data_IF_307039862066
#
_entry.id   IF_307039862066
#
_cell.length_a   1.000
_cell.length_b   1.000
_cell.length_c   1.000
_cell.angle_alpha   90.00
_cell.angle_beta   90.00
_cell.angle_gamma   90.00
#
_symmetry.space_group_name_H-M   'P 1'
#
loop_
_entity.id
_entity.type
_entity.pdbx_description
1 polymer ?
#
# COMPACT_ATOMS: atom_id res chain seq x y z
N UNK A 1 0.42 -14.90 -19.93
CA UNK A 1 -0.63 -14.15 -19.22
C UNK A 1 -0.56 -12.54 -18.37
N UNK A 2 -0.77 -12.05 -18.98
CA UNK A 2 -0.38 -10.79 -17.84
C UNK A 2 -1.44 -10.40 -16.74
N UNK A 3 -1.54 -11.11 -15.46
CA UNK A 3 -2.51 -10.48 -14.54
C UNK A 3 -2.67 -8.62 -14.78
N UNK A 4 -4.01 -8.52 -14.89
CA UNK A 4 -4.50 -7.36 -15.43
C UNK A 4 -4.52 -6.49 -14.03
N UNK A 5 -3.97 -4.80 -14.35
CA UNK A 5 -4.03 -3.79 -13.78
C UNK A 5 -5.26 -3.41 -12.61
N UNK A 6 -5.45 -3.76 -11.82
CA UNK A 6 -6.62 -2.91 -11.22
C UNK A 6 -6.74 -3.11 -9.25
N UNK A 7 -5.34 -2.56 -8.87
CA UNK A 7 -5.53 -2.39 -7.71
C UNK A 7 -6.06 -3.72 -6.29
N UNK A 8 -4.80 -4.64 -6.23
CA UNK A 8 -4.80 -5.48 -5.29
C UNK A 8 -3.44 -5.66 -4.66
N UNK A 9 -3.91 -6.22 -2.98
CA UNK A 9 -3.74 -6.32 -2.28
C UNK A 9 -2.77 -7.93 -2.21
N UNK A 10 -1.47 -7.44 -2.04
CA UNK A 10 -0.80 -8.73 -2.05
C UNK A 10 -0.97 -8.92 -0.45
N UNK A 11 -0.60 -10.11 0.58
CA UNK A 11 -0.36 -9.82 1.93
C UNK A 11 1.20 -10.27 1.87
N UNK A 12 1.78 -10.84 0.76
CA UNK A 12 3.19 -11.00 0.94
C UNK A 12 3.92 -10.08 0.67
N UNK A 13 3.78 -8.88 0.76
CA UNK A 13 4.16 -7.44 0.54
C UNK A 13 3.55 -6.35 1.62
N UNK A 14 2.67 -6.37 2.52
CA UNK A 14 1.81 -5.53 3.60
C UNK A 14 3.56 -4.71 3.96
N UNK A 15 3.49 -3.62 3.17
CA UNK A 15 4.28 -2.39 4.60
C UNK A 15 3.79 -2.24 5.85
N UNK A 16 4.01 -3.37 6.77
CA UNK A 16 3.32 -3.07 7.90
C UNK A 16 4.61 -1.67 8.84
N UNK A 17 3.97 -1.27 9.35
CA UNK A 17 4.96 -0.21 9.67
C UNK A 17 5.12 -0.50 10.98
N UNK A 18 6.16 -1.68 11.59
CA UNK A 18 6.55 -2.18 12.99
C UNK A 18 7.00 -1.33 13.29
N UNK A 19 6.05 -0.74 14.48
CA UNK A 19 6.76 -0.09 16.01
C UNK A 19 7.65 -0.79 16.66
N UNK A 20 8.63 -1.72 16.94
CA UNK A 20 9.82 -2.40 17.39
C UNK A 20 11.13 -2.50 17.02
N UNK A 21 11.64 -1.80 18.37
CA UNK A 21 13.63 -2.00 17.83
C UNK A 21 13.82 -3.79 18.04
N UNK A 22 14.43 -4.11 16.88
CA UNK A 22 15.85 -5.05 17.04
C UNK A 22 16.44 -4.57 15.65
N UNK A 23 17.81 -4.71 15.84
CA UNK A 23 19.04 -4.61 14.32
C UNK A 23 18.82 -5.46 13.15
N UNK A 24 17.95 -4.43 12.46
CA UNK A 24 17.74 -4.79 10.47
C UNK A 24 18.52 -3.61 9.79
N UNK A 25 19.30 -4.15 9.37
CA UNK A 25 19.88 -3.35 8.04
C UNK A 25 19.69 -1.76 7.78
N UNK A 26 20.76 -1.30 8.31
CA UNK A 26 20.50 0.45 8.64
C UNK A 26 20.26 1.05 6.90
N UNK A 27 19.05 1.08 6.53
CA UNK A 27 19.05 1.90 5.41
C UNK A 27 18.50 3.33 5.88
N UNK A 28 18.76 4.08 4.52
CA UNK A 28 18.31 5.32 4.99
C UNK A 28 17.30 5.47 5.23
N UNK A 29 16.88 5.94 6.20
CA UNK A 29 15.32 6.42 6.89
C UNK A 29 14.64 7.34 5.35
N UNK A 30 13.58 6.83 4.89
CA UNK A 30 13.06 7.46 3.75
C UNK A 30 11.69 7.64 4.64
N UNK A 31 10.97 9.44 4.35
CA UNK A 31 9.48 9.68 4.06
C UNK A 31 8.27 9.03 3.38
N UNK A 32 7.59 8.10 3.79
CA UNK A 32 6.36 7.90 3.10
C UNK A 32 5.21 8.76 3.38
N UNK A 33 4.29 9.11 2.32
CA UNK A 33 3.06 9.94 2.85
C UNK A 33 2.24 9.66 2.46
N UNK A 34 1.33 9.38 2.43
CA UNK A 34 -0.12 8.51 2.36
C UNK A 34 -1.27 9.95 2.26
N UNK A 35 -1.86 10.02 1.11
CA UNK A 35 -2.49 11.34 0.43
C UNK A 35 -3.67 11.02 -0.27
N UNK A 36 -4.16 9.60 -0.46
CA UNK A 36 -5.22 8.92 -1.38
C UNK A 36 -5.87 7.58 -0.93
N UNK A 37 -7.04 8.06 -0.69
CA UNK A 37 -8.23 6.54 -0.12
C UNK A 37 -8.00 6.01 -1.43
N UNK A 38 -8.06 4.59 -1.15
CA UNK A 38 -8.65 3.33 -2.09
C UNK A 38 -9.29 2.50 -1.96
N UNK A 39 -9.78 1.57 -2.69
CA UNK A 39 -10.31 0.69 -1.89
C UNK A 39 -9.81 -0.81 -2.79
N UNK A 40 -9.06 -2.00 -2.67
CA UNK A 40 -8.69 -2.74 -3.05
C UNK A 40 -9.78 -4.17 -2.94
N UNK A 41 -9.52 -5.28 -3.86
CA UNK A 41 -10.09 -6.39 -3.93
C UNK A 41 -9.10 -7.71 -3.96
N UNK A 42 -8.47 -8.28 -3.13
CA UNK A 42 -7.77 -9.60 -3.92
C UNK A 42 -8.30 -10.30 -4.90
N UNK A 43 -7.05 -11.03 -5.34
CA UNK A 43 -7.25 -11.64 -6.69
C UNK A 43 -8.40 -12.62 -6.58
N UNK A 44 -8.37 -13.19 -5.44
CA UNK A 44 -9.89 -14.40 -5.24
C UNK A 44 -10.93 -13.88 -4.76
N UNK A 45 -11.38 -12.29 -4.48
CA UNK A 45 -12.52 -11.77 -4.48
C UNK A 45 -13.05 -12.21 -3.26
N UNK A 46 -12.71 -12.39 -2.21
CA UNK A 46 -13.17 -12.95 -1.19
C UNK A 46 -12.54 -12.08 0.25
N UNK A 47 -11.77 -11.13 -0.15
CA UNK A 47 -11.93 -9.84 1.04
C UNK A 47 -11.41 -8.64 -0.24
N UNK A 48 -12.43 -7.38 0.43
CA UNK A 48 -12.41 -6.05 -0.23
C UNK A 48 -11.24 -5.18 1.33
N UNK A 49 -10.09 -4.44 1.13
CA UNK A 49 -9.68 -3.70 1.69
C UNK A 49 -9.88 -2.32 1.57
N UNK A 50 -10.49 -1.36 2.73
CA UNK A 50 -9.81 0.28 2.56
C UNK A 50 -8.57 0.45 2.95
N UNK A 51 -8.02 1.14 2.53
CA UNK A 51 -6.15 1.46 2.21
C UNK A 51 -6.21 2.75 1.94
N UNK A 52 -4.46 3.32 2.50
CA UNK A 52 -4.27 4.94 2.03
C UNK A 52 -3.53 4.44 0.78
N UNK A 53 -2.77 4.79 0.33
CA UNK A 53 -2.10 4.60 -0.86
C UNK A 53 -1.04 5.25 -1.28
N UNK A 54 0.20 5.16 -1.05
CA UNK A 54 1.80 5.89 -1.18
C UNK A 54 1.59 6.25 -2.49
N UNK A 55 2.27 8.06 -2.35
CA UNK A 55 2.23 8.68 -3.62
C UNK A 55 3.99 9.44 -3.24
N UNK A 56 4.20 9.88 -4.35
CA UNK A 56 5.58 10.86 -4.89
C UNK A 56 6.68 10.07 -4.34
N UNK A 57 7.46 10.86 -3.90
CA UNK A 57 9.02 9.96 -2.85
C UNK A 57 8.85 8.33 -2.37
N UNK A 58 7.54 8.58 -1.51
CA UNK A 58 7.39 7.56 -0.96
C UNK A 58 7.34 6.07 -1.77
N UNK A 59 6.58 6.30 -3.01
CA UNK A 59 6.71 5.20 -4.01
C UNK A 59 7.48 5.18 -5.04
N UNK A 60 8.64 5.82 -5.27
CA UNK A 60 9.73 5.63 -6.06
C UNK A 60 10.62 5.18 -4.92
N UNK A 61 10.68 5.34 -3.31
CA UNK A 61 11.68 4.45 -2.53
C UNK A 61 11.12 3.01 -2.57
N UNK A 62 9.71 2.86 -1.82
CA UNK A 62 9.42 1.57 -2.27
C UNK A 62 9.49 0.42 -3.66
N UNK A 63 9.52 1.25 -4.73
CA UNK A 63 9.82 0.87 -6.21
C UNK A 63 10.89 0.37 -6.01
N UNK A 64 12.19 0.70 -6.16
CA UNK A 64 13.52 0.12 -6.09
C UNK A 64 13.34 -0.82 -5.16
N UNK A 65 13.47 -0.91 -4.22
CA UNK A 65 13.14 -1.56 -2.74
C UNK A 65 12.54 -3.27 -3.93
N UNK A 66 11.13 -3.27 -4.16
CA UNK A 66 10.51 -4.40 -4.95
C UNK A 66 11.36 -4.46 -6.04
N UNK A 67 12.11 -3.73 -6.43
CA UNK A 67 13.36 -4.40 -7.82
C UNK A 67 13.85 -4.77 -7.33
N UNK A 68 14.71 -4.80 -5.87
CA UNK A 68 15.89 -5.85 -5.86
C UNK A 68 15.45 -7.02 -5.08
N UNK A 69 13.82 -6.93 -4.49
CA UNK A 69 13.11 -8.48 -4.29
C UNK A 69 13.08 -9.18 -5.55
N UNK A 70 12.72 -8.54 -6.04
CA UNK A 70 12.40 -9.18 -8.00
C UNK A 70 13.59 -9.97 -8.73
N UNK A 71 14.84 -8.97 -8.45
CA UNK A 71 16.07 -9.84 -8.61
C UNK A 71 16.18 -11.06 -7.77
N UNK A 72 16.04 -10.94 -6.69
CA UNK A 72 16.09 -12.09 -5.77
C UNK A 72 15.74 -13.36 -6.39
N UNK A 73 14.29 -12.67 -6.48
CA UNK A 73 13.11 -13.68 -6.55
C UNK A 73 13.59 -14.42 -7.98
N UNK A 74 13.67 -13.96 -8.92
CA UNK A 74 14.41 -14.37 -10.45
C UNK A 74 15.49 -15.26 -9.94
N UNK A 75 15.83 -14.75 -9.53
CA UNK A 75 17.70 -15.92 -9.11
C UNK A 75 16.98 -16.99 -8.30
N UNK A 76 15.88 -17.11 -7.62
CA UNK A 76 15.95 -18.36 -7.50
C UNK A 76 14.10 -19.19 -7.85
N UNK A 77 13.93 -19.15 -8.99
CA UNK A 77 12.86 -19.35 -9.64
C UNK A 77 11.82 -19.17 -9.62
N UNK A 78 11.24 -17.94 -8.56
CA UNK A 78 9.86 -17.31 -7.71
C UNK A 78 9.31 -16.05 -8.55
N UNK A 79 7.96 -16.37 -8.33
CA UNK A 79 7.17 -15.34 -9.25
C UNK A 79 7.77 -13.92 -8.92
N UNK A 80 7.92 -12.85 -9.66
CA UNK A 80 8.33 -11.58 -9.22
C UNK A 80 6.69 -10.96 -8.97
N UNK A 81 7.34 -9.35 -8.32
CA UNK A 81 5.76 -8.62 -7.65
C UNK A 81 5.01 -7.99 -8.67
N UNK A 82 3.91 -7.78 -8.91
CA UNK A 82 2.98 -6.64 -9.83
C UNK A 82 3.85 -6.08 -10.16
N UNK A 83 3.32 -5.94 -12.02
CA UNK A 83 4.12 -4.73 -12.89
C UNK A 83 3.88 -3.42 -12.62
N UNK A 84 3.02 -3.36 -12.35
CA UNK A 84 2.59 -1.68 -11.40
C UNK A 84 2.32 -1.88 -9.83
N UNK A 85 3.45 -1.70 -8.99
CA UNK A 85 3.32 -1.33 -7.82
C UNK A 85 2.62 -0.77 -7.42
N UNK A 86 1.43 -0.87 -6.61
CA UNK A 86 0.22 0.21 -5.78
C UNK A 86 1.07 -0.15 -4.16
N UNK A 87 1.95 0.49 -3.56
CA UNK A 87 2.26 0.45 -2.03
C UNK A 87 1.02 1.25 -1.42
N UNK A 88 0.85 0.52 -0.11
CA UNK A 88 -0.41 0.76 0.63
C UNK A 88 -0.23 0.82 1.58
N UNK A 89 -1.25 1.01 2.96
CA UNK A 89 -1.29 0.76 4.01
C UNK A 89 -2.99 -0.03 3.97
N UNK A 90 -3.22 -0.84 4.65
CA UNK A 90 -4.63 -1.20 4.27
C UNK A 90 -5.08 -1.15 6.17
N UNK A 91 -6.78 -0.65 6.07
CA UNK A 91 -6.93 0.07 7.93
C UNK A 91 -7.42 -0.94 7.93
N UNK A 92 -8.58 -1.38 7.20
CA UNK A 92 -9.88 -2.35 7.56
C UNK A 92 -9.87 -3.26 6.32
N UNK A 93 -10.55 -4.34 6.65
CA UNK A 93 -10.79 -5.29 5.50
C UNK A 93 -12.25 -5.97 6.24
N UNK A 94 -13.08 -6.56 4.85
CA UNK A 94 -14.05 -7.42 4.88
C UNK A 94 -14.09 -8.59 4.15
N UNK A 95 -15.02 -9.12 4.45
CA UNK A 95 -15.06 -10.61 3.97
C UNK A 95 -15.94 -10.25 2.37
N UNK A 96 -15.79 -11.22 1.26
CA UNK A 96 -16.59 -11.13 -0.14
C UNK A 96 -16.02 -10.01 -0.77
N UNK A 97 -16.32 -9.54 -2.04
CA UNK A 97 -16.21 -8.47 -2.88
C UNK A 97 -17.04 -7.11 -2.21
N UNK A 98 -16.56 -6.53 -1.10
CA UNK A 98 -17.81 -4.97 -0.96
C UNK A 98 -17.13 -4.00 -1.22
N UNK A 99 -16.13 -4.06 -2.42
CA UNK A 99 -15.81 -2.58 -2.96
C UNK A 99 -16.61 -1.30 -3.24
N UNK A 100 -18.07 -1.97 -3.87
CA UNK A 100 -18.88 -0.67 -4.32
C UNK A 100 -19.48 -0.02 -3.06
N UNK A 101 -19.56 -0.49 -2.05
CA UNK A 101 -20.09 0.40 -0.76
C UNK A 101 -18.92 0.91 -0.35
N UNK A 102 -17.42 0.49 0.10
CA UNK A 102 -16.30 1.21 0.24
C UNK A 102 -16.23 2.77 -0.56
N UNK A 103 -16.28 2.19 -1.48
CA UNK A 103 -16.40 3.47 -2.70
C UNK A 103 -17.34 4.29 -2.24
N UNK A 104 -18.21 3.66 -2.00
CA UNK A 104 -19.93 4.43 -2.27
C UNK A 104 -18.95 5.75 -0.47
N UNK A 105 -18.66 4.73 0.31
CA UNK A 105 -18.57 5.55 1.39
C UNK A 105 -17.12 6.40 1.28
N UNK A 106 -16.41 6.04 0.58
CA UNK A 106 -14.88 6.84 0.75
C UNK A 106 -15.79 8.55 -0.30
N UNK A 107 -16.55 8.28 -1.28
CA UNK A 107 -17.09 9.48 -1.86
C UNK A 107 -17.70 10.35 -1.10
N UNK A 108 -18.28 9.71 0.00
CA UNK A 108 -19.45 10.73 1.47
C UNK A 108 -18.21 11.07 2.17
N UNK A 109 -16.97 10.33 2.56
CA UNK A 109 -16.08 11.19 3.22
C UNK A 109 -15.49 12.54 2.56
N UNK A 110 -15.37 12.32 1.08
CA UNK A 110 -14.38 13.13 0.42
C UNK A 110 -15.58 14.38 0.09
N UNK A 111 -16.61 13.98 -0.47
CA UNK A 111 -17.98 15.22 0.23
C UNK A 111 -18.17 15.71 1.49
N UNK A 112 -17.88 15.23 2.60
CA UNK A 112 -18.02 16.24 3.41
C UNK A 112 -16.44 16.46 3.93
N UNK A 113 -15.56 16.06 3.48
CA UNK A 113 -14.39 17.25 3.16
C UNK A 113 -14.58 18.51 2.55
N UNK A 114 -14.97 18.45 1.47
CA UNK A 114 -15.08 19.34 0.60
C UNK A 114 -15.56 20.32 0.94
N UNK A 115 -16.84 20.45 1.63
CA UNK A 115 -17.72 20.93 2.45
C UNK A 115 -17.32 21.83 3.63
N UNK A 116 -16.65 21.28 4.47
CA UNK A 116 -15.48 21.59 5.10
C UNK A 116 -14.35 22.63 4.92
N UNK A 117 -14.31 23.78 5.57
CA UNK A 117 -13.36 24.78 4.96
C UNK A 117 -12.21 24.35 4.15
N UNK A 118 -11.53 24.47 3.62
CA UNK A 118 -10.24 24.52 3.05
C UNK A 118 -9.06 24.86 4.16
N UNK A 119 -9.60 23.75 5.00
CA UNK A 119 -8.19 23.56 6.10
C UNK A 119 -7.19 22.43 5.49
N UNK A 120 -6.14 23.31 4.95
CA UNK A 120 -4.33 22.87 4.71
C UNK A 120 -4.82 21.39 4.40
N UNK A 121 -4.42 21.43 2.94
CA UNK A 121 -4.11 20.29 1.62
C UNK A 121 -2.67 19.31 2.46
N UNK A 122 -2.83 18.79 3.34
CA UNK A 122 -1.95 18.20 4.39
C UNK A 122 -2.42 16.37 4.07
N UNK A 123 -0.95 15.79 3.88
CA UNK A 123 -1.06 14.37 3.94
C UNK A 123 -2.27 13.63 4.85
N UNK A 124 -2.82 12.94 4.60
CA UNK A 124 -3.93 12.22 5.43
C UNK A 124 -2.68 11.53 6.43
N UNK A 125 -1.52 10.72 6.17
CA UNK A 125 -0.35 10.29 7.21
C UNK A 125 0.85 10.10 6.82
N UNK A 126 1.80 10.61 7.06
CA UNK A 126 3.14 10.44 6.82
C UNK A 126 3.63 9.37 8.38
N UNK A 127 4.99 8.74 7.44
CA UNK A 127 5.85 8.00 8.53
C UNK A 127 7.18 8.05 7.88
N UNK A 128 8.08 7.62 8.93
CA UNK A 128 9.53 7.28 8.62
C UNK A 128 9.86 5.79 8.53
N UNK A 129 10.08 5.08 7.33
CA UNK A 129 10.45 3.67 7.50
C UNK A 129 12.23 3.38 7.59
N UNK A 130 12.48 2.93 8.59
CA UNK A 130 13.88 2.25 8.57
C UNK A 130 14.65 1.05 8.15
N UNK A 131 13.30 0.08 7.96
CA UNK A 131 13.60 -1.43 7.79
C UNK A 131 12.68 -2.03 6.76
N UNK A 132 13.07 -3.35 6.35
CA UNK A 132 12.10 -4.09 5.04
C UNK A 132 11.88 -5.28 6.25
N UNK A 133 10.56 -5.92 6.76
CA UNK A 133 10.82 -7.15 7.63
C UNK A 133 10.09 -8.20 6.00
N UNK A 134 10.83 -9.40 6.20
CA UNK A 134 10.90 -10.58 5.55
C UNK A 134 10.17 -11.46 6.12
N UNK A 135 8.76 -12.16 6.41
CA UNK A 135 8.11 -13.25 7.19
C UNK A 135 8.66 -14.62 5.94
N UNK A 136 9.21 -15.57 6.62
CA UNK A 136 10.22 -16.80 6.42
C UNK A 136 8.56 -17.85 6.24
#
# INVERSE_FOLDING_TARGET
MGKNLSGYCDPRLTVASGMSGDEGLKGDRYSVEFNKWNVFVNDEQTRSFLALEVLGGGLSEITKQIHIVDVIYRLHGLPEFYKNPRPHISLLWGLGDTSDRLKQGLEEIDRCNKNASPSCGGHIFSCKTSGIECKI
#
